data_IF_202827389359
#
_entry.id   IF_202827389359
#
_cell.length_a   1.000
_cell.length_b   1.000
_cell.length_c   1.000
_cell.angle_alpha   90.00
_cell.angle_beta   90.00
_cell.angle_gamma   90.00
#
_symmetry.space_group_name_H-M   'P 1'
#
loop_
_entity.id
_entity.type
_entity.pdbx_description
1 polymer ?
#
# COMPACT_ATOMS: atom_id res chain seq x y z
N UNK A 1 33.84 -3.69 -37.00
CA UNK A 1 33.02 -4.09 -35.41
C UNK A 1 32.85 -3.03 -35.12
N UNK A 2 32.64 -1.48 -35.27
CA UNK A 2 31.72 -0.79 -34.56
C UNK A 2 30.48 -0.68 -34.69
N UNK A 3 29.31 -1.27 -35.53
CA UNK A 3 27.87 -0.90 -35.43
C UNK A 3 27.09 -2.00 -34.84
N UNK A 4 27.80 -3.46 -34.29
CA UNK A 4 27.07 -4.12 -33.49
C UNK A 4 27.11 -3.59 -32.00
N UNK A 5 28.16 -2.47 -31.93
CA UNK A 5 27.67 -2.28 -30.14
C UNK A 5 26.98 -1.68 -30.23
N UNK A 6 26.51 -0.45 -30.78
CA UNK A 6 25.47 0.44 -30.46
C UNK A 6 23.95 -0.69 -30.45
N UNK A 7 23.79 -1.18 -31.34
CA UNK A 7 22.41 -2.34 -31.21
C UNK A 7 22.07 -2.33 -29.85
N UNK A 8 23.00 -3.60 -29.42
CA UNK A 8 23.42 -4.25 -28.42
C UNK A 8 23.14 -2.82 -26.69
N UNK A 9 23.74 -1.83 -26.96
CA UNK A 9 23.56 -0.43 -25.70
C UNK A 9 22.28 0.02 -26.11
N UNK A 10 21.10 0.27 -27.21
CA UNK A 10 20.07 0.30 -27.78
C UNK A 10 19.12 -0.53 -27.46
N UNK A 11 18.92 -1.65 -27.17
CA UNK A 11 18.20 -2.63 -26.59
C UNK A 11 18.38 -2.91 -24.99
N UNK A 12 19.19 -2.83 -24.68
CA UNK A 12 19.41 -2.60 -22.93
C UNK A 12 18.71 -1.65 -22.71
N UNK A 13 18.87 0.03 -23.39
CA UNK A 13 18.21 0.87 -22.86
C UNK A 13 16.71 1.47 -23.10
N UNK A 14 16.26 0.36 -24.41
CA UNK A 14 14.75 -0.10 -24.14
C UNK A 14 14.10 -0.68 -23.71
N UNK A 15 14.99 -1.80 -22.43
CA UNK A 15 14.06 -2.27 -21.95
C UNK A 15 14.10 -1.79 -20.58
N UNK A 16 14.75 -1.06 -20.10
CA UNK A 16 14.64 -0.13 -18.91
C UNK A 16 13.40 0.69 -18.86
N UNK A 17 13.12 1.26 -20.41
CA UNK A 17 12.01 1.88 -20.89
C UNK A 17 10.33 1.61 -20.57
N UNK A 18 10.45 0.09 -21.31
CA UNK A 18 9.49 -0.36 -21.68
C UNK A 18 9.09 -1.38 -20.94
N UNK A 19 9.98 -2.26 -19.87
CA UNK A 19 9.57 -2.78 -18.21
C UNK A 19 9.29 -1.70 -17.43
N UNK A 20 8.32 -0.77 -17.36
CA UNK A 20 8.28 0.53 -16.22
C UNK A 20 8.99 -0.32 -14.84
N UNK A 21 9.45 0.72 -13.97
CA UNK A 21 10.14 0.42 -12.64
C UNK A 21 9.20 0.35 -11.71
N UNK A 22 7.59 0.36 -12.22
CA UNK A 22 6.30 0.15 -11.80
C UNK A 22 5.18 -0.70 -10.64
N UNK A 23 6.57 -1.75 -10.30
CA UNK A 23 5.95 -3.16 -9.84
C UNK A 23 6.56 -3.46 -8.50
N UNK A 24 7.68 -3.18 -8.16
CA UNK A 24 8.34 -3.52 -6.98
C UNK A 24 7.72 -2.98 -5.52
N UNK A 25 6.71 -3.61 -5.11
CA UNK A 25 5.88 -3.12 -3.60
C UNK A 25 6.10 -3.71 -2.51
N UNK A 26 6.34 -2.66 -1.48
CA UNK A 26 6.17 -3.58 -0.69
C UNK A 26 4.91 -3.43 0.50
N UNK A 27 4.77 -4.61 1.26
CA UNK A 27 3.71 -4.98 1.86
C UNK A 27 4.21 -4.10 3.24
N UNK A 28 3.79 -3.11 4.17
CA UNK A 28 4.12 -3.07 5.22
C UNK A 28 2.79 -2.99 7.05
N UNK A 29 2.85 -3.66 7.70
CA UNK A 29 1.98 -3.71 8.35
C UNK A 29 2.04 -2.99 9.81
N UNK A 30 3.01 -2.40 10.21
CA UNK A 30 3.83 -1.86 11.32
C UNK A 30 3.12 -0.22 11.06
N UNK A 31 3.36 0.29 12.51
CA UNK A 31 2.71 1.71 11.79
C UNK A 31 4.00 2.63 13.00
N UNK A 32 4.97 2.35 13.53
CA UNK A 32 5.58 2.70 14.50
C UNK A 32 7.16 3.58 13.68
N UNK A 33 7.21 3.78 12.60
CA UNK A 33 8.28 4.10 11.66
C UNK A 33 8.10 4.35 10.07
N UNK A 34 6.90 4.45 9.59
CA UNK A 34 6.96 4.74 8.27
C UNK A 34 7.81 5.80 7.42
N UNK A 35 8.31 6.87 8.49
CA UNK A 35 9.51 7.84 7.61
C UNK A 35 10.85 6.96 7.48
N UNK A 36 11.07 6.38 8.03
CA UNK A 36 12.38 5.64 7.88
C UNK A 36 11.95 4.02 6.27
N UNK A 37 11.04 3.91 6.84
CA UNK A 37 11.26 2.66 5.96
C UNK A 37 10.72 3.40 4.51
N UNK A 38 10.24 4.36 4.56
CA UNK A 38 9.87 4.97 2.89
C UNK A 38 10.95 5.84 2.46
N UNK A 39 12.21 6.22 3.33
CA UNK A 39 13.96 6.52 2.96
C UNK A 39 14.30 5.44 2.32
N UNK A 40 14.27 4.49 3.06
CA UNK A 40 14.99 2.78 2.69
C UNK A 40 14.40 2.70 1.53
N UNK A 41 13.16 2.57 1.33
CA UNK A 41 12.30 2.43 -0.11
C UNK A 41 12.85 3.32 -1.08
N UNK A 42 12.86 4.54 -0.99
CA UNK A 42 13.52 5.53 -2.02
C UNK A 42 14.83 5.10 -2.20
N UNK A 43 15.62 5.04 -1.64
CA UNK A 43 16.91 4.28 -1.63
C UNK A 43 17.17 3.32 -2.28
N UNK A 44 16.49 2.24 -2.35
CA UNK A 44 16.08 1.00 -3.03
C UNK A 44 15.46 1.23 -4.56
N UNK A 45 14.37 2.26 -4.73
CA UNK A 45 14.43 2.72 -6.06
C UNK A 45 12.52 2.27 -6.50
N UNK A 46 11.96 2.10 -5.21
CA UNK A 46 10.92 1.27 -4.62
C UNK A 46 9.66 2.39 -5.40
N UNK A 47 8.93 1.80 -5.77
CA UNK A 47 7.55 3.01 -6.41
C UNK A 47 6.16 2.91 -6.04
N UNK A 48 5.88 1.59 -5.74
CA UNK A 48 4.46 1.48 -5.04
C UNK A 48 4.95 1.01 -3.41
N UNK A 49 3.61 1.16 -2.68
CA UNK A 49 4.10 0.84 -1.12
C UNK A 49 2.49 0.29 -1.09
N UNK A 50 1.92 -1.27 -0.37
CA UNK A 50 1.05 -1.38 -0.11
C UNK A 50 0.55 -1.71 1.43
N UNK A 51 -0.60 -1.07 1.96
CA UNK A 51 -0.83 -0.28 3.62
C UNK A 51 -1.97 -1.00 3.62
N UNK A 52 -2.26 -1.43 4.79
CA UNK A 52 -3.45 -1.41 5.17
C UNK A 52 -4.03 -0.60 6.38
N UNK A 53 -4.88 -0.12 6.12
CA UNK A 53 -5.69 0.64 7.36
C UNK A 53 -6.82 0.03 8.08
N UNK A 54 -6.50 -0.32 9.10
CA UNK A 54 -7.39 -0.93 10.03
C UNK A 54 -8.34 -0.05 10.28
N UNK A 55 -9.48 -0.54 9.98
CA UNK A 55 -10.52 0.78 10.35
C UNK A 55 -10.73 0.53 11.87
N UNK A 56 -10.93 -0.29 12.83
CA UNK A 56 -10.51 -0.10 14.70
C UNK A 56 -9.60 1.28 14.93
N UNK A 57 -8.35 1.34 14.22
CA UNK A 57 -7.31 2.73 14.09
C UNK A 57 -8.17 4.01 13.61
N UNK A 58 -8.70 4.70 12.55
CA UNK A 58 -9.59 4.92 12.23
C UNK A 58 -10.53 5.53 13.10
N UNK A 59 -11.67 4.62 12.93
CA UNK A 59 -12.78 4.74 13.79
C UNK A 59 -12.97 4.12 15.12
N UNK A 60 -12.03 4.03 16.25
CA UNK A 60 -11.79 2.99 17.35
C UNK A 60 -13.52 3.53 17.65
N UNK A 61 -14.38 4.41 18.33
CA UNK A 61 -16.04 4.57 18.52
C UNK A 61 -16.53 5.10 17.54
N UNK A 62 -17.85 5.00 17.58
CA UNK A 62 -18.84 5.08 16.61
C UNK A 62 -18.81 6.66 16.65
N UNK A 63 -18.95 7.29 15.17
CA UNK A 63 -18.70 8.72 14.74
C UNK A 63 -17.79 9.27 15.63
N UNK A 64 -16.96 9.58 15.91
CA UNK A 64 -15.26 9.17 16.42
C UNK A 64 -14.36 8.97 15.46
N UNK A 65 -13.88 9.94 14.15
CA UNK A 65 -12.84 9.57 13.39
C UNK A 65 -11.83 10.27 13.50
N UNK A 66 -10.26 9.65 13.56
CA UNK A 66 -8.94 9.85 13.76
C UNK A 66 -8.14 9.27 12.57
N UNK A 67 -8.05 10.71 11.56
CA UNK A 67 -7.07 10.05 10.63
C UNK A 67 -5.48 10.57 10.45
N UNK A 68 -5.46 11.13 11.51
CA UNK A 68 -4.54 12.32 11.95
C UNK A 68 -2.75 11.14 11.22
N UNK A 69 -2.68 9.86 11.56
CA UNK A 69 -1.58 9.28 11.21
C UNK A 69 -1.36 8.71 10.06
N UNK A 70 -2.69 8.56 9.66
CA UNK A 70 -2.84 8.15 8.03
C UNK A 70 -2.65 9.42 7.39
N UNK A 71 -2.88 10.39 7.60
CA UNK A 71 -2.66 11.81 6.44
C UNK A 71 -0.89 12.02 6.90
N UNK A 72 -0.32 11.51 7.55
CA UNK A 72 0.92 11.97 7.92
C UNK A 72 1.97 10.89 7.11
N UNK A 73 1.35 9.72 7.06
CA UNK A 73 1.77 8.70 5.94
C UNK A 73 1.41 8.99 4.57
N UNK A 74 0.48 9.54 4.09
CA UNK A 74 -0.25 9.71 3.11
C UNK A 74 1.11 10.83 2.57
N UNK A 75 1.32 11.89 3.48
CA UNK A 75 1.61 13.22 3.38
C UNK A 75 3.84 12.66 3.09
N UNK A 76 3.86 11.81 3.77
CA UNK A 76 5.55 11.09 3.91
C UNK A 76 5.58 10.49 2.20
N UNK A 77 4.63 9.17 2.54
CA UNK A 77 4.74 8.60 0.85
C UNK A 77 5.35 9.34 -0.24
N UNK A 78 4.55 10.89 -0.36
CA UNK A 78 4.60 11.75 -1.28
C UNK A 78 5.80 12.72 -1.75
N UNK A 79 6.36 12.77 0.00
CA UNK A 79 7.40 13.15 -0.09
C UNK A 79 8.62 12.37 -0.45
N UNK A 80 8.57 10.93 0.12
CA UNK A 80 9.73 10.09 -0.67
C UNK A 80 9.23 9.47 -1.77
N UNK A 81 8.65 10.10 -3.03
CA UNK A 81 7.93 9.52 -4.79
C UNK A 81 7.57 8.35 -4.28
N UNK A 82 6.54 7.94 -3.38
CA UNK A 82 6.12 6.75 -3.45
C UNK A 82 4.89 6.59 -3.74
N UNK A 83 3.92 5.76 -4.49
CA UNK A 83 2.80 5.47 -4.83
C UNK A 83 2.01 4.60 -3.63
N UNK A 84 1.03 5.08 -2.99
CA UNK A 84 0.52 4.47 -2.35
C UNK A 84 -0.86 3.33 -2.18
N UNK A 85 -1.17 2.16 -2.61
CA UNK A 85 -2.01 1.54 -2.64
C UNK A 85 -2.87 0.57 -1.00
N UNK A 86 -3.82 1.75 -0.65
CA UNK A 86 -4.39 1.10 0.23
C UNK A 86 -5.33 0.12 0.37
N UNK A 87 -5.50 -0.76 1.19
CA UNK A 87 -6.59 -1.79 1.58
C UNK A 87 -7.06 -1.28 2.92
N UNK A 88 -8.16 -1.00 2.96
CA UNK A 88 -9.13 -0.84 4.48
C UNK A 88 -9.31 -2.16 5.07
N UNK A 89 -9.36 -2.61 6.24
CA UNK A 89 -9.32 -3.78 6.86
C UNK A 89 -10.19 -3.38 7.70
N UNK A 90 -10.48 -5.12 8.77
CA UNK A 90 -10.46 -5.02 9.93
C UNK A 90 -11.44 -4.43 10.38
N UNK A 91 -13.16 -4.77 11.03
CA UNK A 91 -13.79 -3.87 11.83
C UNK A 91 -13.55 -3.40 12.97
N UNK A 92 -14.14 -2.72 13.30
CA UNK A 92 -14.01 -1.74 14.90
C UNK A 92 -14.81 -2.46 16.05
N UNK A 93 -14.82 -2.60 17.16
CA UNK A 93 -15.17 -3.44 18.13
C UNK A 93 -16.80 -2.85 18.45
N UNK A 94 -16.96 -1.50 18.17
CA UNK A 94 -18.57 -0.99 17.92
C UNK A 94 -18.85 -1.77 16.83
N UNK A 95 -18.56 -1.63 15.62
CA UNK A 95 -19.25 -1.85 14.27
C UNK A 95 -18.74 -3.78 14.34
N UNK A 96 -18.44 -4.32 15.19
CA UNK A 96 -18.10 -5.82 15.15
C UNK A 96 -19.74 -6.27 16.13
N UNK A 97 -19.98 -5.58 17.01
CA UNK A 97 -20.70 -5.24 17.93
C UNK A 97 -22.41 -5.84 17.62
N UNK A 98 -22.46 -4.80 16.43
CA UNK A 98 -23.90 -4.65 15.53
C UNK A 98 -24.07 -6.14 14.43
N UNK A 99 -23.22 -6.90 14.61
CA UNK A 99 -22.81 -7.69 13.56
C UNK A 99 -24.00 -8.79 13.82
N UNK A 100 -25.12 -9.65 13.52
CA UNK A 100 -25.76 -10.79 13.56
C UNK A 100 -25.00 -12.11 14.30
N UNK A 101 -25.10 -13.10 15.07
CA UNK A 101 -24.63 -13.89 15.67
C UNK A 101 -23.90 -14.93 14.78
N UNK A 102 -24.18 -15.04 13.38
CA UNK A 102 -23.90 -16.16 12.76
C UNK A 102 -23.11 -15.55 10.89
N UNK A 103 -22.65 -14.02 11.46
CA UNK A 103 -21.58 -13.48 10.68
C UNK A 103 -20.26 -14.35 10.18
N UNK A 104 -20.02 -14.51 10.97
CA UNK A 104 -18.44 -15.47 10.98
C UNK A 104 -19.21 -16.75 10.21
N UNK A 105 -19.74 -17.61 10.00
CA UNK A 105 -20.59 -18.58 9.69
C UNK A 105 -20.45 -18.34 7.65
N UNK A 106 -19.28 -19.50 7.35
CA UNK A 106 -18.73 -19.52 5.66
C UNK A 106 -20.14 -19.74 4.97
N UNK A 107 -21.31 -19.37 5.11
CA UNK A 107 -22.89 -19.74 4.54
C UNK A 107 -23.60 -18.67 3.96
N UNK A 108 -22.67 -17.06 4.16
CA UNK A 108 -22.84 -15.80 3.54
C UNK A 108 -23.41 -15.56 1.99
N UNK A 109 -23.55 -16.28 1.37
CA UNK A 109 -23.42 -16.10 -0.28
C UNK A 109 -24.56 -16.82 -0.85
N UNK A 110 -25.66 -17.41 -0.16
CA UNK A 110 -26.48 -18.44 -0.86
C UNK A 110 -27.82 -17.52 -1.49
N UNK A 111 -27.69 -16.06 -0.94
CA UNK A 111 -29.37 -15.97 -1.29
C UNK A 111 -29.19 -14.58 -2.21
N UNK A 112 -28.41 -14.28 -2.96
CA UNK A 112 -28.68 -13.17 -4.51
C UNK A 112 -28.77 -13.86 -5.65
#
# INVERSE_FOLDING_TARGET
MKRLMLAAACVLLCVDAAFGHELFGMHLQNNLAFEQEFNAMERLGVTWVRRHIPWSNVEPREGQFDWTFWDQMIDGAARHHLRLMITINALSPWGSSQLPPNFNDKGGYRDI
#
